data_IF_146149709044
#
_entry.id   IF_146149709044
#
_cell.length_a   1.000
_cell.length_b   1.000
_cell.length_c   1.000
_cell.angle_alpha   90.00
_cell.angle_beta   90.00
_cell.angle_gamma   90.00
#
_symmetry.space_group_name_H-M   'P 1'
#
loop_
_entity.id
_entity.type
_entity.pdbx_description
1 polymer ?
#
# COMPACT_ATOMS: atom_id res chain seq x y z
N UNK A 1 -13.88 -34.89 4.80
CA UNK A 1 -14.44 -33.18 5.44
C UNK A 1 -14.12 -32.49 4.43
N UNK A 2 -15.91 -31.51 4.16
CA UNK A 2 -15.61 -30.87 3.17
C UNK A 2 -15.72 -29.46 3.66
N UNK A 3 -14.69 -28.69 3.09
CA UNK A 3 -14.67 -26.97 2.85
C UNK A 3 -16.27 -26.50 3.01
N UNK A 4 -16.12 -25.25 3.45
CA UNK A 4 -17.44 -24.13 3.57
C UNK A 4 -16.24 -22.83 2.40
N UNK A 5 -17.27 -23.05 0.91
CA UNK A 5 -16.37 -21.60 0.08
C UNK A 5 -16.74 -20.71 0.36
N UNK A 6 -16.10 -19.64 0.35
CA UNK A 6 -16.73 -18.09 0.88
C UNK A 6 -15.84 -17.29 -0.01
N UNK A 7 -16.41 -16.39 -0.61
CA UNK A 7 -15.91 -15.71 -1.60
C UNK A 7 -14.36 -16.25 -2.08
N UNK A 8 -14.29 -17.32 -3.35
CA UNK A 8 -13.39 -18.06 -3.65
C UNK A 8 -12.23 -18.53 -2.43
N UNK A 9 -12.48 -18.72 -0.90
CA UNK A 9 -11.52 -18.90 -0.12
C UNK A 9 -11.86 -20.31 0.69
N UNK A 10 -11.59 -21.21 0.76
CA UNK A 10 -11.76 -22.64 1.36
C UNK A 10 -11.70 -22.47 2.85
N UNK A 11 -12.55 -23.15 3.37
CA UNK A 11 -12.64 -22.85 4.74
C UNK A 11 -12.62 -24.32 5.26
N UNK A 12 -11.80 -24.87 5.98
CA UNK A 12 -12.12 -26.46 6.80
C UNK A 12 -12.24 -26.06 8.30
N UNK A 13 -13.38 -26.51 8.57
CA UNK A 13 -13.86 -25.93 9.99
C UNK A 13 -14.11 -27.42 11.01
N UNK A 14 -13.33 -28.31 10.78
CA UNK A 14 -13.41 -29.51 11.60
C UNK A 14 -14.56 -29.48 12.94
N UNK A 15 -14.95 -30.25 13.39
CA UNK A 15 -15.93 -30.37 14.62
C UNK A 15 -15.42 -31.64 15.40
N UNK A 16 -14.37 -31.70 16.18
CA UNK A 16 -13.22 -32.83 16.23
C UNK A 16 -12.80 -32.14 17.41
N UNK A 17 -12.48 -33.78 18.07
CA UNK A 17 -10.74 -33.11 19.27
C UNK A 17 -9.63 -33.63 17.62
N UNK A 18 -8.77 -32.69 17.78
CA UNK A 18 -7.65 -32.50 16.64
C UNK A 18 -6.31 -34.01 17.40
N UNK A 19 -6.58 -35.06 17.61
CA UNK A 19 -5.97 -36.10 17.57
C UNK A 19 -4.83 -36.45 16.48
N UNK A 20 -3.59 -37.51 16.32
CA UNK A 20 -3.08 -37.86 15.35
C UNK A 20 -4.14 -38.65 14.43
N UNK A 21 -4.91 -39.50 14.62
CA UNK A 21 -5.43 -40.04 13.56
C UNK A 21 -6.75 -39.08 12.92
N UNK A 22 -7.11 -38.02 13.48
CA UNK A 22 -8.01 -36.96 12.36
C UNK A 22 -7.02 -36.27 11.72
N UNK A 23 -5.89 -35.77 12.28
CA UNK A 23 -4.48 -35.01 11.72
C UNK A 23 -4.31 -36.11 10.64
N UNK A 24 -4.17 -37.01 10.44
CA UNK A 24 -4.07 -37.76 9.26
C UNK A 24 -4.70 -37.96 8.01
N UNK A 25 -6.27 -38.02 8.66
CA UNK A 25 -7.41 -38.15 7.73
C UNK A 25 -7.77 -36.51 7.10
N UNK A 26 -7.23 -35.59 7.76
CA UNK A 26 -7.17 -34.51 7.13
C UNK A 26 -5.82 -33.86 6.21
N UNK A 27 -4.74 -34.71 6.41
CA UNK A 27 -4.04 -34.68 5.65
C UNK A 27 -4.15 -35.19 3.98
N UNK A 28 -4.88 -36.39 4.11
CA UNK A 28 -5.05 -36.99 3.14
C UNK A 28 -6.18 -36.03 2.04
N UNK A 29 -7.29 -35.71 2.97
CA UNK A 29 -8.48 -34.24 2.67
C UNK A 29 -7.23 -33.14 1.75
N UNK A 30 -6.50 -32.87 2.34
CA UNK A 30 -5.59 -31.63 1.26
C UNK A 30 -4.69 -32.19 0.46
N UNK A 31 -4.33 -33.27 0.35
CA UNK A 31 -3.26 -34.04 -0.92
C UNK A 31 -4.23 -34.13 -2.15
N UNK A 32 -5.28 -34.74 -1.89
CA UNK A 32 -6.48 -35.13 -2.91
C UNK A 32 -6.95 -34.08 -3.15
N UNK A 33 -7.34 -32.97 -2.07
CA UNK A 33 -8.20 -31.49 -3.24
C UNK A 33 -7.03 -30.59 -3.78
N UNK A 34 -5.80 -30.56 -4.29
CA UNK A 34 -5.11 -29.69 -5.21
C UNK A 34 -5.54 -29.58 -6.58
N UNK A 35 -6.21 -30.54 -7.21
CA UNK A 35 -6.71 -30.23 -8.13
C UNK A 35 -7.89 -29.51 -8.07
N UNK A 36 -8.74 -29.59 -7.23
CA UNK A 36 -10.23 -29.20 -7.37
C UNK A 36 -9.77 -27.74 -6.64
N UNK A 37 -8.81 -27.56 -5.82
CA UNK A 37 -8.86 -26.37 -5.66
C UNK A 37 -8.56 -25.48 -7.03
N UNK A 38 -7.65 -25.90 -7.71
CA UNK A 38 -7.07 -24.98 -8.96
C UNK A 38 -8.61 -25.11 -9.92
N UNK A 39 -9.14 -26.18 -9.81
CA UNK A 39 -10.53 -26.02 -10.52
C UNK A 39 -11.77 -24.85 -10.34
N UNK A 40 -12.16 -24.93 -9.08
CA UNK A 40 -12.82 -23.56 -8.47
C UNK A 40 -11.66 -22.84 -8.42
N UNK A 41 -10.54 -21.92 -8.77
CA UNK A 41 -10.19 -20.77 -8.77
C UNK A 41 -9.98 -20.52 -7.39
N UNK A 42 -9.31 -21.26 -6.56
CA UNK A 42 -9.61 -20.79 -5.04
C UNK A 42 -8.60 -20.12 -4.94
N UNK A 43 -8.81 -18.51 -4.49
CA UNK A 43 -7.50 -17.99 -3.79
C UNK A 43 -7.09 -18.20 -2.74
N UNK A 44 -7.42 -18.79 -1.47
CA UNK A 44 -6.87 -19.03 -0.31
C UNK A 44 -7.78 -20.22 -0.04
N UNK A 45 -6.40 -20.80 1.24
CA UNK A 45 -7.15 -22.19 2.18
C UNK A 45 -6.82 -21.69 3.44
N UNK A 46 -8.27 -21.78 4.41
CA UNK A 46 -8.33 -21.72 5.99
C UNK A 46 -8.41 -23.10 6.85
N UNK A 47 -8.00 -23.22 7.52
CA UNK A 47 -8.21 -24.48 8.74
C UNK A 47 -8.73 -23.58 9.59
N UNK A 48 -9.79 -23.85 10.22
CA UNK A 48 -10.45 -23.03 11.37
C UNK A 48 -10.60 -23.68 12.45
N UNK A 49 -10.32 -23.39 13.99
CA UNK A 49 -9.98 -24.19 14.98
C UNK A 49 -11.35 -23.56 15.62
N UNK A 50 -12.33 -23.29 15.42
CA UNK A 50 -13.85 -22.52 15.67
C UNK A 50 -14.51 -23.48 16.74
N UNK A 51 -14.45 -25.11 16.08
CA UNK A 51 -14.89 -26.03 16.89
C UNK A 51 -14.17 -26.98 17.31
N UNK A 52 -12.94 -26.54 17.19
CA UNK A 52 -12.18 -27.91 17.60
C UNK A 52 -11.54 -27.05 19.25
N UNK A 53 -11.89 -28.28 20.13
CA UNK A 53 -12.15 -27.93 21.53
C UNK A 53 -10.70 -29.10 22.47
N UNK A 54 -10.19 -29.38 21.82
CA UNK A 54 -8.92 -30.25 22.06
C UNK A 54 -7.86 -30.49 21.18
N UNK A 55 -6.79 -30.60 21.22
CA UNK A 55 -5.26 -29.79 20.62
C UNK A 55 -4.35 -30.97 20.67
N UNK A 56 -3.76 -31.79 20.28
CA UNK A 56 -2.49 -32.44 20.51
C UNK A 56 -1.20 -31.91 19.60
N UNK A 57 -0.38 -31.53 20.39
CA UNK A 57 0.54 -30.72 19.13
C UNK A 57 1.12 -31.58 18.19
N UNK A 58 1.29 -32.80 18.10
CA UNK A 58 2.06 -33.46 16.73
C UNK A 58 0.66 -33.26 15.46
N UNK A 59 -0.61 -33.53 16.02
CA UNK A 59 -1.38 -33.38 14.93
C UNK A 59 -1.63 -31.87 14.65
N UNK A 60 -1.40 -30.73 15.33
CA UNK A 60 -1.38 -29.77 14.70
C UNK A 60 0.16 -29.01 13.92
N UNK A 61 1.12 -29.72 14.33
CA UNK A 61 2.41 -29.95 13.14
C UNK A 61 2.10 -30.37 11.91
N UNK A 62 1.28 -31.62 12.32
CA UNK A 62 1.00 -32.22 11.17
C UNK A 62 0.29 -31.57 9.81
N UNK A 63 -1.06 -31.16 10.70
CA UNK A 63 -1.84 -30.55 9.45
C UNK A 63 -1.64 -29.01 9.33
N UNK A 64 -0.27 -28.31 9.86
CA UNK A 64 0.35 -27.05 9.43
C UNK A 64 1.27 -27.59 8.14
N UNK A 65 1.99 -28.48 8.28
CA UNK A 65 3.07 -29.13 7.10
C UNK A 65 2.19 -29.36 6.08
N UNK A 66 1.15 -30.44 6.27
CA UNK A 66 0.09 -30.73 5.02
C UNK A 66 -0.53 -29.42 4.52
N UNK A 67 -0.75 -28.37 5.21
CA UNK A 67 -1.46 -27.14 4.19
C UNK A 67 -0.26 -26.04 3.44
N UNK A 68 0.95 -26.42 4.47
CA UNK A 68 2.19 -25.79 4.08
C UNK A 68 2.63 -26.31 2.42
N UNK A 69 3.04 -27.77 2.78
CA UNK A 69 2.71 -29.03 1.22
C UNK A 69 1.55 -28.41 -0.09
N UNK A 70 0.36 -27.89 0.75
CA UNK A 70 -0.38 -28.01 0.04
C UNK A 70 -0.39 -26.29 -0.83
N UNK A 71 0.06 -25.58 0.00
CA UNK A 71 0.56 -24.17 -0.80
C UNK A 71 1.69 -23.90 -1.61
N UNK A 72 2.73 -24.95 -1.55
CA UNK A 72 3.37 -25.21 -2.15
C UNK A 72 3.82 -25.56 -3.54
N UNK A 73 2.56 -26.53 -3.93
CA UNK A 73 1.98 -27.57 -4.91
C UNK A 73 0.89 -26.20 -5.63
N UNK A 74 0.37 -26.09 -4.73
CA UNK A 74 -0.79 -24.67 -5.73
C UNK A 74 -0.59 -23.68 -5.70
N UNK A 75 0.27 -22.61 -5.14
CA UNK A 75 0.87 -21.47 -4.95
C UNK A 75 -0.64 -20.50 -4.36
N UNK A 76 -1.55 -20.91 -3.46
CA UNK A 76 -2.16 -20.15 -2.92
C UNK A 76 -2.07 -19.50 -1.59
N UNK A 77 -2.21 -18.47 -0.45
CA UNK A 77 -1.89 -18.72 1.04
C UNK A 77 -2.70 -19.17 1.49
N UNK A 78 -2.18 -20.07 2.52
CA UNK A 78 -3.19 -20.58 3.46
C UNK A 78 -2.50 -20.37 4.92
N UNK A 79 -3.73 -20.62 5.73
CA UNK A 79 -3.90 -19.53 7.43
C UNK A 79 -4.56 -20.24 8.39
N UNK A 80 -4.08 -20.61 9.51
CA UNK A 80 -4.72 -20.80 10.37
C UNK A 80 -5.80 -19.86 11.19
N UNK A 81 -7.00 -20.28 11.38
CA UNK A 81 -7.91 -19.32 11.55
C UNK A 81 -8.92 -19.64 13.12
N UNK A 82 -9.94 -18.54 13.62
CA UNK A 82 -11.04 -19.10 14.58
C UNK A 82 -10.41 -19.64 16.03
N UNK A 83 -8.73 -19.40 16.31
CA UNK A 83 -8.63 -20.08 17.70
C UNK A 83 -9.29 -19.14 18.27
N UNK A 84 -9.19 -19.77 19.76
CA UNK A 84 -9.47 -19.37 21.19
C UNK A 84 -7.99 -18.03 21.84
N UNK A 85 -8.00 -17.39 22.73
CA UNK A 85 -6.97 -17.12 23.29
C UNK A 85 -5.93 -18.00 23.67
N UNK A 86 -5.92 -19.20 24.11
CA UNK A 86 -5.44 -20.01 24.87
C UNK A 86 -4.56 -21.17 23.41
N UNK A 87 -5.77 -21.10 22.52
CA UNK A 87 -5.16 -21.55 21.63
C UNK A 87 -4.07 -20.93 20.93
N UNK A 88 -4.06 -19.40 20.87
CA UNK A 88 -3.41 -18.74 19.89
C UNK A 88 -1.89 -18.51 20.54
N UNK A 89 -1.86 -18.58 22.09
CA UNK A 89 -0.63 -19.06 22.77
C UNK A 89 0.19 -20.23 22.28
N UNK A 90 -0.54 -20.81 22.51
CA UNK A 90 0.22 -22.43 22.28
C UNK A 90 0.42 -22.32 20.38
N UNK A 91 -0.40 -22.13 19.63
CA UNK A 91 0.19 -22.39 18.34
C UNK A 91 1.55 -21.34 18.01
N UNK A 92 1.80 -19.75 18.34
CA UNK A 92 2.72 -19.17 18.71
C UNK A 92 3.88 -19.56 19.11
N UNK A 93 3.46 -20.99 20.09
CA UNK A 93 4.97 -21.35 20.49
C UNK A 93 5.48 -22.63 19.64
N UNK A 94 4.30 -22.78 19.09
CA UNK A 94 4.67 -24.11 17.81
C UNK A 94 5.24 -23.53 16.29
N UNK A 95 4.85 -22.52 16.40
CA UNK A 95 5.17 -21.50 15.06
C UNK A 95 5.97 -20.67 15.31
N UNK A 96 7.13 -20.15 16.39
CA UNK A 96 8.15 -19.21 16.10
C UNK A 96 8.66 -18.33 15.44
N UNK A 97 8.69 -19.15 14.14
CA UNK A 97 8.96 -18.91 13.02
C UNK A 97 8.18 -18.28 12.03
N UNK A 98 7.10 -18.23 12.31
CA UNK A 98 5.48 -17.08 11.75
C UNK A 98 5.41 -18.65 10.67
N UNK A 99 5.76 -19.45 10.32
CA UNK A 99 6.14 -20.40 9.39
C UNK A 99 4.22 -20.61 8.87
N UNK A 100 3.36 -20.72 9.37
CA UNK A 100 2.07 -20.72 9.57
C UNK A 100 1.27 -19.27 9.75
N UNK A 101 0.49 -18.36 8.97
CA UNK A 101 0.26 -17.39 9.27
C UNK A 101 -0.88 -17.95 10.43
N UNK A 102 -1.31 -16.92 11.12
CA UNK A 102 -2.05 -17.06 12.44
C UNK A 102 -3.27 -15.91 12.33
N UNK A 103 -4.25 -15.98 11.91
CA UNK A 103 -5.68 -14.42 11.93
C UNK A 103 -6.54 -15.34 13.16
N UNK A 104 -7.12 -14.04 13.62
CA UNK A 104 -8.44 -14.53 14.79
C UNK A 104 -9.41 -15.21 13.81
N UNK A 105 -9.69 -14.45 12.88
CA UNK A 105 -11.24 -14.77 11.88
C UNK A 105 -10.72 -14.59 10.28
N UNK A 106 -11.32 -15.44 9.21
CA UNK A 106 -11.90 -15.00 8.07
C UNK A 106 -11.59 -13.53 7.54
N UNK A 107 -12.17 -12.40 8.26
CA UNK A 107 -12.60 -11.47 7.62
C UNK A 107 -10.90 -10.74 8.29
N UNK A 108 -10.38 -10.97 9.14
CA UNK A 108 -8.62 -10.64 9.16
C UNK A 108 -8.06 -10.75 8.27
N UNK A 109 -7.97 -12.55 8.05
CA UNK A 109 -7.23 -13.10 6.71
C UNK A 109 -7.41 -12.44 5.71
N UNK A 110 -8.58 -11.81 5.84
CA UNK A 110 -9.19 -11.59 4.23
C UNK A 110 -8.51 -10.16 3.95
N UNK A 111 -8.37 -9.36 4.92
CA UNK A 111 -8.00 -7.94 4.93
C UNK A 111 -6.72 -8.31 5.02
N UNK A 112 -6.15 -8.87 5.27
CA UNK A 112 -4.14 -8.88 5.37
C UNK A 112 -3.94 -9.21 4.69
N UNK A 113 -4.27 -10.20 3.86
CA UNK A 113 -3.84 -11.23 2.61
C UNK A 113 -4.80 -10.44 1.21
N UNK A 114 -5.34 -9.31 1.38
CA UNK A 114 -5.34 -8.38 0.03
C UNK A 114 -6.60 -9.30 -0.72
N UNK A 115 -7.54 -10.14 0.28
CA UNK A 115 -8.61 -10.66 -0.75
C UNK A 115 -9.86 -9.79 -0.18
N UNK A 116 -9.98 -8.93 0.69
CA UNK A 116 -11.63 -8.02 1.00
C UNK A 116 -11.00 -6.89 2.13
N UNK A 117 -11.33 -5.46 1.18
CA UNK A 117 -10.82 -4.44 2.39
C UNK A 117 -12.14 -3.79 3.06
N UNK A 118 -11.90 -3.85 4.46
CA UNK A 118 -13.22 -2.84 5.32
C UNK A 118 -12.88 -1.45 4.29
N UNK A 119 -14.39 -0.34 4.55
CA UNK A 119 -14.25 0.80 4.08
C UNK A 119 -13.16 1.80 4.28
N UNK A 120 -12.60 2.96 3.48
CA UNK A 120 -11.77 3.55 4.29
C UNK A 120 -12.33 4.26 5.51
N UNK A 121 -13.66 4.55 5.50
CA UNK A 121 -14.07 5.56 6.69
C UNK A 121 -14.14 4.56 7.61
N UNK A 122 -14.06 3.52 7.87
CA UNK A 122 -14.42 2.76 8.99
C UNK A 122 -12.36 2.77 9.71
N UNK A 123 -12.52 3.47 10.70
CA UNK A 123 -11.48 3.13 11.37
C UNK A 123 -10.91 1.64 11.71
N UNK A 124 -9.63 1.48 11.92
CA UNK A 124 -9.24 0.31 11.87
C UNK A 124 -8.42 0.00 13.47
N UNK A 125 -8.90 -0.15 14.39
CA UNK A 125 -8.91 -0.30 15.62
C UNK A 125 -7.56 -1.62 15.83
N UNK A 126 -6.54 -1.87 16.14
CA UNK A 126 -5.52 -2.12 16.41
C UNK A 126 -4.96 -2.44 17.22
N UNK A 127 -4.44 -3.70 17.89
CA UNK A 127 -4.00 -3.72 19.21
C UNK A 127 -2.86 -5.72 18.77
N UNK A 128 -1.75 -5.30 19.47
CA UNK A 128 -0.70 -6.29 19.50
C UNK A 128 0.12 -6.09 20.15
N UNK A 129 1.31 -7.41 20.99
CA UNK A 129 1.93 -7.02 21.84
C UNK A 129 3.23 -6.89 21.04
N UNK A 130 3.53 -6.78 19.57
CA UNK A 130 4.40 -6.54 19.03
C UNK A 130 4.95 -5.56 18.39
N UNK A 131 5.69 -4.23 19.38
CA UNK A 131 5.37 -2.72 18.66
C UNK A 131 5.83 -3.09 17.55
N UNK A 132 6.92 -3.71 17.25
CA UNK A 132 7.48 -3.48 15.17
C UNK A 132 6.45 -4.20 14.83
N UNK A 133 5.73 -5.87 14.61
CA UNK A 133 4.63 -5.61 13.98
C UNK A 133 3.26 -5.04 13.92
N UNK A 134 3.45 -4.11 15.04
CA UNK A 134 2.57 -3.35 15.11
C UNK A 134 2.61 -2.03 14.25
N UNK A 135 3.75 -1.30 14.26
CA UNK A 135 3.93 -0.01 13.73
C UNK A 135 4.07 -0.21 12.36
N UNK A 136 4.56 -1.71 11.85
CA UNK A 136 4.90 -1.85 10.21
C UNK A 136 3.06 -2.25 9.64
N UNK A 137 2.41 -2.69 10.35
CA UNK A 137 0.87 -3.10 9.47
C UNK A 137 0.51 -1.68 9.78
N UNK A 138 0.29 -1.13 11.20
CA UNK A 138 -0.13 0.31 10.64
C UNK A 138 0.45 1.47 9.76
N UNK A 139 1.63 1.33 9.48
CA UNK A 139 1.83 2.31 8.31
C UNK A 139 2.23 2.06 7.37
N UNK A 140 1.32 0.43 6.72
CA UNK A 140 1.20 -0.14 5.75
C UNK A 140 -0.48 0.25 5.64
N UNK A 141 -1.18 -0.04 6.56
CA UNK A 141 -2.35 0.41 6.35
C UNK A 141 -2.60 2.25 6.56
N UNK A 142 -2.41 2.96 6.84
CA UNK A 142 -2.05 4.07 7.05
C UNK A 142 -1.63 4.58 5.41
N UNK A 143 -0.68 3.73 4.66
CA UNK A 143 -0.26 4.24 3.22
C UNK A 143 -1.33 3.76 2.16
N UNK A 144 -2.17 2.70 2.48
CA UNK A 144 -3.41 2.28 1.79
C UNK A 144 -4.52 3.38 2.36
N UNK A 145 -4.37 4.12 3.36
CA UNK A 145 -5.47 5.06 3.65
C UNK A 145 -6.25 5.00 5.01
N UNK A 146 -6.38 3.92 5.63
CA UNK A 146 -7.44 3.94 6.76
C UNK A 146 -6.42 4.80 8.23
N UNK A 147 -7.73 5.03 8.75
CA UNK A 147 -7.28 5.59 10.09
C UNK A 147 -7.15 4.56 10.88
N UNK A 148 -5.89 4.32 11.47
CA UNK A 148 -5.58 3.51 12.34
C UNK A 148 -5.23 4.08 13.61
N UNK A 149 -6.13 3.41 14.56
CA UNK A 149 -5.76 3.74 16.03
C UNK A 149 -5.05 2.10 16.43
N UNK A 150 -3.83 2.91 17.02
CA UNK A 150 -2.67 1.50 17.47
C UNK A 150 -3.04 1.76 18.93
N UNK A 151 -3.15 0.65 19.47
CA UNK A 151 -3.41 0.01 20.99
C UNK A 151 -2.48 -0.41 22.00
N UNK A 152 -1.92 -0.03 22.85
CA UNK A 152 -0.52 -0.66 23.36
C UNK A 152 -0.97 -1.71 24.49
N UNK A 153 -1.96 -1.95 24.91
CA UNK A 153 -2.59 -2.58 25.68
C UNK A 153 -4.14 -3.13 25.81
N UNK A 154 -4.08 -4.34 26.26
CA UNK A 154 -5.35 -5.18 25.88
C UNK A 154 -6.39 -4.55 26.55
N UNK A 155 -6.45 -3.83 27.89
CA UNK A 155 -7.73 -3.27 28.61
C UNK A 155 -8.00 -1.89 27.38
N UNK A 156 -7.35 -0.84 27.35
CA UNK A 156 -6.90 0.12 26.38
C UNK A 156 -8.06 -0.37 24.87
N UNK A 157 -7.79 -1.69 24.53
CA UNK A 157 -8.73 -2.34 23.35
C UNK A 157 -10.06 -2.79 23.35
N UNK A 158 -10.21 -3.31 24.87
CA UNK A 158 -11.61 -3.72 24.97
C UNK A 158 -12.40 -2.25 25.50
N UNK A 159 -12.01 -1.16 26.17
CA UNK A 159 -12.35 -0.06 26.22
C UNK A 159 -12.81 0.54 24.70
N UNK A 160 -12.32 0.66 23.82
CA UNK A 160 -11.94 1.27 22.51
C UNK A 160 -13.31 0.30 21.77
N UNK A 161 -13.63 -1.58 21.59
CA UNK A 161 -13.79 -1.76 21.00
C UNK A 161 -15.59 -1.58 21.65
N UNK A 162 -15.73 -1.33 23.28
CA UNK A 162 -17.22 -1.27 23.51
C UNK A 162 -17.74 0.21 22.93
N UNK A 163 -16.50 1.19 23.05
CA UNK A 163 -16.84 2.47 22.49
C UNK A 163 -17.13 2.33 21.17
N UNK A 164 -16.58 1.95 19.79
CA UNK A 164 -16.47 1.70 18.33
C UNK A 164 -17.91 0.97 18.26
N UNK A 165 -17.56 -0.14 18.69
CA UNK A 165 -18.53 -1.51 17.99
C UNK A 165 -18.50 -1.86 16.79
N UNK A 166 -19.67 -1.85 16.06
CA UNK A 166 -19.67 -2.30 14.75
C UNK A 166 -19.10 -0.69 14.04
N UNK A 167 -18.90 0.39 14.13
CA UNK A 167 -17.75 1.11 13.26
C UNK A 167 -16.92 1.11 13.27
N UNK A 168 -16.09 0.14 13.55
CA UNK A 168 -14.34 0.21 13.85
C UNK A 168 -14.01 -1.89 13.70
N UNK A 169 -13.12 -1.55 12.29
CA UNK A 169 -13.00 -3.15 12.14
C UNK A 169 -11.82 -3.27 13.01
N UNK A 170 -11.76 -4.64 13.98
CA UNK A 170 -10.74 -5.02 14.94
C UNK A 170 -9.41 -5.77 14.45
N UNK A 171 -8.32 -5.38 14.64
CA UNK A 171 -7.35 -5.89 13.82
C UNK A 171 -6.64 -6.51 15.82
N UNK A 172 -6.63 -8.21 15.93
CA UNK A 172 -6.02 -8.55 17.25
C UNK A 172 -5.54 -9.83 17.03
N UNK A 173 -5.27 -10.21 17.95
CA UNK A 173 -4.45 -12.18 18.32
C UNK A 173 -4.07 -12.27 16.78
N UNK A 174 -3.38 -11.72 15.82
CA UNK A 174 -2.46 -12.30 14.63
C UNK A 174 -0.85 -12.73 14.53
N UNK A 175 -0.30 -13.75 14.03
CA UNK A 175 0.70 -14.22 13.76
C UNK A 175 1.05 -14.03 13.07
N UNK A 176 1.83 -13.53 11.56
CA UNK A 176 2.51 -13.85 10.74
C UNK A 176 3.68 -13.01 10.57
N UNK A 177 4.30 -13.41 9.57
CA UNK A 177 5.38 -12.52 8.79
C UNK A 177 5.19 -11.33 7.80
N UNK A 178 5.10 -10.61 8.57
CA UNK A 178 4.84 -9.02 7.55
C UNK A 178 5.35 -8.92 6.63
N UNK A 179 6.98 -9.20 6.98
CA UNK A 179 7.73 -9.02 6.20
C UNK A 179 7.67 -9.65 4.93
N UNK A 180 7.45 -10.96 4.90
CA UNK A 180 7.16 -11.96 3.61
C UNK A 180 6.09 -11.16 2.99
N UNK A 181 4.62 -10.77 3.58
CA UNK A 181 3.73 -10.84 2.88
C UNK A 181 3.42 -9.34 2.72
N UNK A 182 3.84 -8.58 2.98
CA UNK A 182 3.93 -7.30 2.32
C UNK A 182 5.20 -6.73 1.17
N UNK A 183 5.22 -6.14 0.42
CA UNK A 183 5.82 -5.51 -0.47
C UNK A 183 5.94 -3.84 -0.59
N UNK A 184 6.11 -3.05 0.08
CA UNK A 184 6.24 -2.02 -0.07
C UNK A 184 6.78 -1.31 -1.43
N UNK A 185 5.76 -0.33 -2.15
CA UNK A 185 6.16 0.29 -3.08
C UNK A 185 6.25 1.36 -3.27
N UNK A 186 7.02 1.78 -3.41
CA UNK A 186 7.55 3.44 -3.62
C UNK A 186 8.15 3.90 -4.98
N UNK A 187 7.08 5.05 -5.58
CA UNK A 187 7.43 5.77 -6.49
C UNK A 187 8.18 7.09 -6.45
N UNK A 188 9.24 7.44 -6.85
CA UNK A 188 10.58 7.87 -6.85
C UNK A 188 11.00 8.76 -8.21
N UNK A 189 11.09 9.47 -8.63
CA UNK A 189 12.27 9.94 -9.65
C UNK A 189 12.13 9.21 -10.91
N UNK A 190 10.65 8.57 -11.43
CA UNK A 190 10.26 7.98 -12.47
C UNK A 190 10.79 6.25 -12.03
N UNK A 191 10.98 6.25 -11.10
CA UNK A 191 11.70 4.47 -10.69
C UNK A 191 10.29 4.13 -9.71
N UNK A 192 10.20 2.73 -10.21
CA UNK A 192 9.44 2.00 -9.64
C UNK A 192 10.14 0.98 -8.24
N UNK A 193 9.93 1.08 -7.06
CA UNK A 193 10.92 0.18 -6.16
C UNK A 193 9.93 -0.66 -5.47
N UNK A 194 10.02 -1.87 -5.24
CA UNK A 194 9.65 -2.94 -3.84
C UNK A 194 10.89 -3.05 -3.66
N UNK A 195 10.57 -2.94 -1.93
CA UNK A 195 11.32 -3.26 -0.89
C UNK A 195 11.07 -4.93 -0.40
N UNK A 196 12.25 -5.55 -0.39
CA UNK A 196 11.64 -6.51 -0.22
C UNK A 196 12.75 -7.03 1.48
N UNK A 197 12.42 -7.62 2.27
CA UNK A 197 12.82 -7.71 3.33
C UNK A 197 12.51 -9.52 4.00
N UNK A 198 13.69 -9.56 4.95
CA UNK A 198 13.99 -10.46 5.36
C UNK A 198 14.45 -12.37 4.73
N UNK A 199 12.93 -12.56 3.99
CA UNK A 199 13.40 -14.19 2.75
C UNK A 199 12.53 -13.38 1.44
N UNK A 200 13.24 -14.01 0.11
CA UNK A 200 12.33 -13.74 -0.81
C UNK A 200 12.61 -15.35 -1.22
N UNK A 201 11.65 -15.89 -1.78
CA UNK A 201 11.64 -17.04 -2.48
C UNK A 201 10.39 -17.64 -3.21
N UNK A 202 9.98 -18.48 -4.40
CA UNK A 202 8.85 -18.75 -4.89
C UNK A 202 7.65 -18.10 -4.17
N UNK A 203 7.51 -17.81 -3.22
CA UNK A 203 6.18 -17.40 -2.60
C UNK A 203 5.92 -16.02 -2.72
N UNK A 204 6.83 -15.14 -3.19
CA UNK A 204 6.84 -13.87 -3.41
C UNK A 204 5.65 -13.57 -4.35
N UNK A 205 5.26 -14.79 -5.74
CA UNK A 205 4.70 -14.54 -6.31
C UNK A 205 2.87 -13.90 -5.20
N UNK A 206 2.92 -14.53 -4.32
CA UNK A 206 1.68 -14.51 -3.31
C UNK A 206 1.11 -13.81 -2.85
N UNK A 207 2.37 -12.38 -3.04
CA UNK A 207 2.15 -11.24 -2.48
C UNK A 207 2.71 -10.21 -3.43
N UNK A 208 2.64 -10.30 -4.29
CA UNK A 208 3.15 -9.44 -4.96
C UNK A 208 2.26 -8.38 -6.33
N UNK A 209 1.98 -7.69 -6.34
CA UNK A 209 0.76 -7.26 -6.88
C UNK A 209 0.98 -6.93 -7.95
N UNK A 210 1.10 -8.10 -8.99
CA UNK A 210 1.29 -7.85 -10.57
C UNK A 210 0.34 -7.33 -11.15
N UNK A 211 -0.49 -6.80 -10.93
CA UNK A 211 -1.91 -5.88 -11.47
C UNK A 211 -1.33 -4.66 -11.37
N UNK A 212 -0.76 -3.88 -10.33
CA UNK A 212 -0.20 -2.84 -10.09
C UNK A 212 1.02 -2.70 -10.73
N UNK A 213 1.95 -3.77 -10.88
CA UNK A 213 3.18 -3.50 -11.98
C UNK A 213 2.80 -3.91 -13.50
N UNK A 214 1.88 -4.35 -13.82
CA UNK A 214 1.34 -4.09 -15.21
C UNK A 214 0.83 -2.77 -15.80
N UNK A 215 0.17 -1.92 -14.61
CA UNK A 215 -0.06 -0.76 -14.92
C UNK A 215 0.87 0.25 -15.09
N UNK A 216 1.84 -0.02 -14.46
CA UNK A 216 2.87 0.49 -14.26
C UNK A 216 3.87 1.19 -15.52
N UNK A 217 3.58 -0.42 -16.59
CA UNK A 217 4.06 -0.63 -17.60
C UNK A 217 3.28 0.25 -18.59
N UNK A 218 2.32 0.43 -18.83
CA UNK A 218 1.33 0.94 -19.27
C UNK A 218 1.61 2.34 -19.24
N UNK A 219 1.48 2.91 -18.40
CA UNK A 219 1.76 4.22 -17.59
C UNK A 219 3.13 4.83 -18.71
N UNK A 220 4.05 3.94 -18.99
CA UNK A 220 5.39 4.65 -19.93
C UNK A 220 6.29 4.48 -18.33
N UNK A 221 6.59 3.38 -17.32
CA UNK A 221 7.54 3.42 -16.33
C UNK A 221 8.59 2.72 -17.20
N UNK A 222 10.25 2.85 -17.06
CA UNK A 222 11.10 2.47 -17.95
C UNK A 222 11.82 1.59 -16.51
N UNK A 223 12.09 1.75 -15.10
CA UNK A 223 12.74 0.84 -14.41
C UNK A 223 11.95 0.65 -13.11
N UNK A 224 12.35 -0.31 -12.73
CA UNK A 224 11.87 -1.21 -11.81
C UNK A 224 12.77 -1.62 -10.61
N UNK A 225 13.12 -1.67 -9.55
CA UNK A 225 14.03 -1.64 -8.70
C UNK A 225 13.28 -2.62 -7.84
N UNK A 226 14.04 -3.99 -7.57
CA UNK A 226 14.04 -4.38 -5.94
C UNK A 226 15.01 -4.70 -5.00
N UNK A 227 14.63 -3.62 -4.54
CA UNK A 227 15.93 -3.45 -2.97
C UNK A 227 15.69 -5.01 -2.43
N UNK A 228 16.72 -5.58 -2.08
CA UNK A 228 16.70 -6.61 -1.46
C UNK A 228 18.01 -6.45 -0.42
N UNK A 229 18.40 -5.53 -0.14
CA UNK A 229 19.80 -4.63 0.97
C UNK A 229 19.37 -5.30 1.97
N UNK A 230 18.13 -5.71 2.47
CA UNK A 230 17.42 -6.43 4.17
C UNK A 230 17.09 -7.80 4.10
N UNK A 231 17.78 -8.22 2.78
CA UNK A 231 17.02 -9.96 2.61
C UNK A 231 18.70 -10.66 3.51
N UNK A 232 18.16 -11.64 4.47
CA UNK A 232 18.58 -12.94 4.75
C UNK A 232 18.77 -14.07 4.00
N UNK A 233 18.13 -14.21 3.22
CA UNK A 233 17.63 -15.68 2.44
C UNK A 233 17.26 -14.98 1.06
N UNK A 234 17.56 -14.83 0.40
CA UNK A 234 16.93 -14.61 -1.27
C UNK A 234 17.83 -16.34 -2.12
N UNK A 235 16.53 -16.61 -2.57
CA UNK A 235 16.68 -18.31 -3.27
C UNK A 235 16.61 -17.85 -4.91
N UNK A 236 16.97 -18.72 -5.52
CA UNK A 236 16.54 -18.83 -7.13
C UNK A 236 15.14 -19.00 -7.71
N UNK A 237 13.81 -19.26 -6.63
CA UNK A 237 12.52 -19.58 -7.13
C UNK A 237 12.23 -18.28 -7.11
N UNK A 238 12.86 -16.94 -6.19
CA UNK A 238 12.68 -15.52 -5.99
C UNK A 238 12.94 -14.74 -7.45
N UNK A 239 14.18 -15.16 -8.09
CA UNK A 239 14.72 -14.99 -8.68
C UNK A 239 14.12 -15.15 -10.48
N UNK A 240 13.81 -16.39 -10.68
CA UNK A 240 12.90 -17.02 -11.86
C UNK A 240 11.86 -15.80 -11.72
N UNK A 241 11.17 -15.61 -10.52
CA UNK A 241 9.92 -14.90 -10.48
C UNK A 241 10.27 -13.47 -11.32
N UNK A 242 11.41 -12.57 -10.51
CA UNK A 242 12.05 -11.59 -11.25
C UNK A 242 11.85 -11.79 -12.49
N UNK A 243 12.82 -12.42 -12.91
CA UNK A 243 13.38 -12.92 -14.28
C UNK A 243 11.82 -12.96 -15.22
N UNK A 244 10.76 -13.73 -15.05
CA UNK A 244 9.21 -13.31 -15.43
C UNK A 244 8.98 -12.12 -16.01
N UNK A 245 9.19 -11.49 -14.90
CA UNK A 245 8.49 -10.07 -14.71
C UNK A 245 9.47 -9.27 -15.60
N UNK A 246 10.98 -9.69 -15.78
CA UNK A 246 11.58 -8.53 -16.71
C UNK A 246 11.81 -9.05 -18.02
N UNK A 247 11.10 -10.03 -18.62
CA UNK A 247 10.65 -10.44 -19.59
C UNK A 247 9.57 -10.09 -20.38
N UNK A 248 8.71 -9.81 -19.58
CA UNK A 248 7.63 -8.97 -19.72
C UNK A 248 8.15 -7.55 -20.03
N UNK A 249 8.61 -7.35 -19.41
CA UNK A 249 9.04 -5.54 -19.19
C UNK A 249 9.93 -5.22 -19.96
N UNK A 250 10.77 -5.90 -21.39
CA UNK A 250 11.40 -5.66 -22.12
C UNK A 250 10.34 -5.36 -23.34
N UNK A 251 8.84 -6.05 -23.64
CA UNK A 251 8.23 -5.10 -24.71
C UNK A 251 7.97 -3.98 -24.44
N UNK A 252 8.26 -3.31 -23.16
CA UNK A 252 7.79 -1.99 -22.87
C UNK A 252 9.03 -1.46 -23.02
N UNK A 253 10.31 -1.38 -23.12
CA UNK A 253 11.23 -0.97 -22.81
C UNK A 253 11.71 -0.61 -21.56
N UNK A 254 10.91 -1.76 -20.45
CA UNK A 254 11.57 -1.44 -19.34
C UNK A 254 12.25 -2.41 -18.94
N UNK A 255 13.64 -2.44 -17.66
CA UNK A 255 14.16 -3.06 -17.00
C UNK A 255 14.11 -3.42 -15.88
N UNK A 256 14.54 -3.89 -15.20
CA UNK A 256 14.92 -4.41 -14.19
C UNK A 256 16.26 -4.00 -12.99
N UNK A 257 15.78 -3.79 -12.14
CA UNK A 257 17.44 -3.10 -11.33
C UNK A 257 17.17 -4.38 -9.71
N UNK A 258 18.39 -5.25 -9.36
CA UNK A 258 18.21 -5.92 -8.01
C UNK A 258 19.61 -4.95 -7.27
N UNK A 259 19.15 -4.34 -6.27
CA UNK A 259 19.77 -3.68 -5.27
C UNK A 259 20.68 -4.33 -4.26
N UNK A 260 21.38 -4.47 -4.29
CA UNK A 260 21.57 -5.34 -2.14
C UNK A 260 21.94 -6.66 -2.59
N UNK A 261 21.74 -7.27 -3.69
CA UNK A 261 22.10 -8.85 -3.62
C UNK A 261 23.68 -8.97 -3.43
N UNK A 262 23.91 -10.11 -2.07
CA UNK A 262 25.15 -10.57 -2.08
C UNK A 262 25.50 -11.61 -2.43
N UNK A 263 24.70 -12.10 -3.78
CA UNK A 263 24.58 -13.77 -4.06
C UNK A 263 25.59 -14.19 -4.99
N UNK A 264 26.46 -15.06 -4.99
CA UNK A 264 27.20 -15.56 -5.51
C UNK A 264 26.43 -16.45 -7.04
N UNK A 265 25.95 -15.50 -8.17
CA UNK A 265 25.20 -16.15 -9.11
C UNK A 265 26.50 -16.72 -10.23
N UNK A 266 26.30 -17.94 -10.71
CA UNK A 266 27.07 -18.71 -11.79
C UNK A 266 27.30 -17.69 -13.00
N UNK A 267 28.74 -17.59 -13.81
CA UNK A 267 28.32 -16.45 -15.16
C UNK A 267 27.23 -16.38 -15.90
N UNK A 268 27.22 -17.48 -16.28
CA UNK A 268 26.12 -17.91 -17.12
C UNK A 268 24.43 -17.69 -16.73
N UNK A 269 23.95 -17.68 -15.33
CA UNK A 269 22.78 -16.89 -15.08
C UNK A 269 23.23 -15.52 -15.06
N UNK A 270 24.05 -14.71 -14.58
CA UNK A 270 23.93 -13.73 -14.68
C UNK A 270 23.98 -12.75 -16.05
N UNK A 271 24.59 -13.37 -17.10
CA UNK A 271 24.70 -13.33 -18.06
C UNK A 271 23.22 -13.24 -19.00
N UNK A 272 22.19 -14.32 -18.56
CA UNK A 272 21.37 -14.53 -18.98
C UNK A 272 20.40 -13.35 -17.88
N UNK A 273 20.07 -13.55 -17.38
CA UNK A 273 19.81 -12.11 -16.23
C UNK A 273 19.95 -10.66 -16.85
N UNK A 274 21.26 -10.15 -17.52
CA UNK A 274 21.38 -9.66 -18.41
C UNK A 274 21.00 -9.37 -19.38
N UNK A 275 20.97 -10.14 -20.13
CA UNK A 275 19.92 -10.63 -21.81
C UNK A 275 18.31 -10.01 -21.43
N UNK A 276 17.82 -10.67 -20.32
CA UNK A 276 16.15 -10.88 -19.27
C UNK A 276 15.96 -8.75 -19.32
N UNK A 277 17.32 -7.72 -19.59
CA UNK A 277 17.11 -6.89 -19.14
C UNK A 277 16.95 -6.76 -17.27
N UNK A 278 17.82 -7.60 -16.78
CA UNK A 278 17.63 -7.10 -15.25
C UNK A 278 19.37 -7.14 -14.98
N UNK A 279 19.59 -6.00 -14.26
CA UNK A 279 20.68 -5.40 -13.74
C UNK A 279 20.91 -5.87 -12.36
N UNK A 280 22.22 -5.65 -11.86
CA UNK A 280 22.84 -5.71 -10.50
C UNK A 280 23.34 -4.76 -10.05
N UNK A 281 23.05 -4.18 -8.80
CA UNK A 281 23.81 -2.73 -8.35
C UNK A 281 23.57 -3.15 -6.41
N UNK A 282 25.03 -2.76 -6.34
CA UNK A 282 25.09 -3.19 -4.66
C UNK A 282 24.47 -2.49 -3.88
N UNK A 283 23.99 -1.10 -4.14
CA UNK A 283 23.12 -0.60 -3.43
C UNK A 283 22.11 0.03 -4.30
N UNK A 284 20.75 1.11 -3.75
CA UNK A 284 20.11 1.84 -4.47
C UNK A 284 20.60 2.94 -5.02
N UNK A 285 21.69 3.93 -4.66
CA UNK A 285 22.59 4.84 -5.14
C UNK A 285 23.44 4.80 -6.29
N UNK A 286 23.93 3.17 -6.07
CA UNK A 286 24.48 2.95 -6.90
C UNK A 286 23.63 2.57 -8.59
N UNK A 287 22.71 2.22 -8.41
CA UNK A 287 21.41 2.10 -9.23
C UNK A 287 20.90 3.99 -10.15
N UNK A 288 20.60 4.65 -8.75
CA UNK A 288 20.26 5.93 -9.34
C UNK A 288 21.71 6.40 -10.14
N UNK A 289 22.73 5.98 -10.17
CA UNK A 289 23.69 6.71 -10.27
C UNK A 289 24.49 6.46 -12.06
N UNK A 290 23.86 5.30 -12.55
CA UNK A 290 24.32 3.98 -13.46
C UNK A 290 23.40 4.96 -14.85
N UNK A 291 24.09 4.99 -16.02
CA UNK A 291 24.21 5.84 -17.05
C UNK A 291 23.07 5.04 -17.38
N UNK A 292 22.53 3.77 -17.78
CA UNK A 292 21.79 3.27 -18.63
C UNK A 292 20.13 3.32 -17.71
N UNK A 293 20.45 3.36 -16.38
CA UNK A 293 19.37 3.46 -15.40
C UNK A 293 18.70 5.14 -15.84
N UNK A 294 19.65 6.26 -15.33
CA UNK A 294 19.58 7.48 -15.70
C UNK A 294 18.87 7.83 -17.22
N UNK A 295 19.44 6.62 -18.14
CA UNK A 295 18.71 7.21 -19.38
C UNK A 295 17.46 6.86 -19.67
N UNK A 296 16.85 5.44 -19.31
CA UNK A 296 15.50 4.98 -19.06
C UNK A 296 14.59 5.93 -18.67
N UNK A 297 15.11 6.17 -17.19
CA UNK A 297 14.34 7.51 -16.22
C UNK A 297 14.23 8.65 -17.35
N UNK A 298 15.13 9.23 -17.95
CA UNK A 298 15.12 10.27 -19.16
C UNK A 298 14.35 10.09 -19.74
N UNK A 299 14.59 8.67 -20.59
CA UNK A 299 12.92 8.63 -21.49
C UNK A 299 11.03 8.76 -21.42
N UNK A 300 11.42 8.10 -20.09
CA UNK A 300 9.93 8.23 -19.45
C UNK A 300 9.34 9.56 -18.65
N UNK A 301 10.75 10.49 -18.58
CA UNK A 301 10.87 11.77 -18.01
C UNK A 301 9.90 13.11 -18.94
N UNK A 302 10.60 12.78 -20.30
CA UNK A 302 10.36 13.44 -21.57
C UNK A 302 9.37 12.89 -22.54
N UNK A 303 8.94 11.64 -22.04
CA UNK A 303 7.42 11.39 -22.90
C UNK A 303 6.45 12.34 -21.51
N UNK A 304 6.66 12.58 -20.37
CA UNK A 304 5.83 12.47 -19.41
C UNK A 304 5.55 14.28 -19.43
N UNK A 305 6.80 15.00 -19.80
CA UNK A 305 7.17 16.33 -20.19
C UNK A 305 6.02 16.53 -21.50
N UNK A 306 5.93 15.66 -21.97
CA UNK A 306 5.31 16.03 -23.55
C UNK A 306 3.53 16.22 -23.18
N UNK A 307 3.40 15.56 -22.28
CA UNK A 307 1.86 14.95 -21.91
C UNK A 307 1.42 16.13 -21.53
N UNK A 308 0.85 16.99 -22.39
CA UNK A 308 0.54 18.48 -22.04
C UNK A 308 -0.94 18.77 -21.49
N UNK A 309 -1.92 17.64 -21.56
CA UNK A 309 -3.02 17.49 -21.81
C UNK A 309 -3.52 16.59 -20.30
N UNK A 310 -4.73 17.37 -19.74
CA UNK A 310 -5.49 16.29 -18.98
C UNK A 310 -5.83 14.77 -19.30
N UNK A 311 -5.38 14.00 -18.58
CA UNK A 311 -5.97 12.44 -18.91
C UNK A 311 -7.68 12.43 -18.68
N UNK A 312 -7.83 11.52 -19.02
CA UNK A 312 -9.54 10.58 -19.06
C UNK A 312 -9.79 10.44 -16.97
N UNK A 313 -8.32 9.67 -17.39
CA UNK A 313 -8.11 8.82 -16.38
C UNK A 313 -8.00 9.91 -15.13
N UNK A 314 -7.29 11.11 -15.25
CA UNK A 314 -7.20 11.65 -13.77
C UNK A 314 -8.49 12.65 -13.72
N UNK A 315 -9.33 13.17 -15.25
CA UNK A 315 -10.56 13.99 -15.12
C UNK A 315 -11.59 12.86 -14.06
N UNK A 316 -11.61 11.30 -14.19
CA UNK A 316 -12.23 10.61 -13.55
C UNK A 316 -11.99 10.74 -12.25
N UNK A 317 -10.59 10.95 -11.86
CA UNK A 317 -10.19 11.21 -10.27
C UNK A 317 -10.46 12.19 -9.39
N UNK A 318 -10.67 13.49 -10.04
CA UNK A 318 -11.16 14.83 -9.86
C UNK A 318 -11.59 14.71 -8.51
N UNK A 319 -13.33 14.20 -8.49
CA UNK A 319 -14.10 14.31 -7.14
C UNK A 319 -13.14 13.79 -6.04
N UNK A 320 -12.17 12.82 -6.00
CA UNK A 320 -11.64 12.49 -5.04
C UNK A 320 -10.31 13.70 -4.18
N UNK A 321 -9.42 14.14 -5.24
CA UNK A 321 -8.92 15.33 -4.38
C UNK A 321 -9.67 16.45 -4.33
N UNK A 322 -11.09 16.77 -4.45
CA UNK A 322 -12.16 17.90 -4.19
C UNK A 322 -12.34 17.85 -3.23
N UNK A 323 -13.03 16.62 -2.55
CA UNK A 323 -13.30 16.08 -1.53
C UNK A 323 -12.38 15.77 -0.38
N UNK A 324 -11.44 15.12 -0.67
CA UNK A 324 -10.37 15.14 0.30
C UNK A 324 -10.02 16.75 0.70
N UNK A 325 -9.73 17.38 -0.42
CA UNK A 325 -9.68 18.61 -0.05
C UNK A 325 -10.35 19.81 1.41
N UNK A 326 -11.76 19.42 0.79
CA UNK A 326 -12.97 19.90 1.53
C UNK A 326 -13.15 19.44 2.53
N UNK A 327 -12.59 17.93 2.91
CA UNK A 327 -12.80 17.28 4.20
C UNK A 327 -11.96 17.46 5.10
N UNK A 328 -10.71 17.75 4.51
CA UNK A 328 -9.77 18.17 5.10
C UNK A 328 -9.34 19.31 6.11
N UNK A 329 -9.59 20.77 4.93
CA UNK A 329 -10.08 21.78 5.23
C UNK A 329 -11.10 21.71 6.62
N UNK A 330 -12.28 21.34 6.06
CA UNK A 330 -13.32 21.34 7.28
C UNK A 330 -12.74 20.93 8.62
N UNK A 331 -12.11 19.50 8.39
CA UNK A 331 -11.82 18.79 9.90
C UNK A 331 -10.32 19.23 10.58
N UNK A 332 -9.59 20.14 9.90
CA UNK A 332 -8.81 20.41 10.55
C UNK A 332 -8.84 21.80 11.04
N UNK A 333 -9.92 23.04 10.26
CA UNK A 333 -10.03 24.01 10.79
C UNK A 333 -11.27 24.26 11.25
N UNK A 334 -11.99 23.01 11.96
CA UNK A 334 -13.46 23.17 12.17
C UNK A 334 -14.34 24.07 11.99
N UNK A 335 -13.56 24.52 10.74
CA UNK A 335 -14.64 25.85 9.49
C UNK A 335 -15.25 24.94 8.37
N UNK A 336 -16.35 25.76 7.93
CA UNK A 336 -17.24 25.64 6.72
C UNK A 336 -16.63 25.58 5.50
N UNK A 337 -15.87 24.32 4.48
CA UNK A 337 -15.23 24.67 3.50
C UNK A 337 -16.38 23.78 2.21
N UNK A 338 -16.64 24.62 1.12
CA UNK A 338 -17.60 24.60 0.18
C UNK A 338 -16.68 24.82 -1.28
N UNK A 339 -17.10 23.68 -2.47
CA UNK A 339 -17.10 23.75 -3.63
C UNK A 339 -17.98 25.07 -4.70
N UNK A 340 -17.32 26.19 -4.71
CA UNK A 340 -18.21 26.99 -5.28
C UNK A 340 -18.35 26.98 -6.94
N UNK A 341 -17.19 26.40 -7.59
CA UNK A 341 -17.04 26.37 -9.39
C UNK A 341 -16.08 25.29 -9.64
N UNK A 342 -15.95 24.89 -10.92
CA UNK A 342 -14.62 24.33 -11.06
C UNK A 342 -14.67 24.29 -13.12
N UNK A 343 -13.41 24.70 -13.53
CA UNK A 343 -13.23 25.12 -14.64
C UNK A 343 -11.69 24.21 -15.28
N UNK A 344 -12.16 23.51 -16.61
CA UNK A 344 -11.33 22.78 -16.99
C UNK A 344 -10.78 24.54 -17.82
N UNK A 345 -9.41 24.82 -17.24
CA UNK A 345 -8.24 25.67 -17.60
C UNK A 345 -7.09 25.94 -17.80
N UNK A 346 -6.29 26.86 -18.17
CA UNK A 346 -5.10 26.86 -17.44
C UNK A 346 -5.03 27.58 -16.25
N UNK A 347 -3.96 27.22 -15.20
CA UNK A 347 -3.93 27.94 -14.44
C UNK A 347 -4.38 29.78 -14.47
N UNK A 348 -5.38 30.14 -13.71
CA UNK A 348 -5.86 31.60 -13.95
C UNK A 348 -5.72 32.18 -12.74
N UNK A 349 -4.55 33.49 -12.54
CA UNK A 349 -4.50 34.04 -10.91
C UNK A 349 -6.11 34.25 -10.65
N UNK A 350 -5.97 34.34 -9.80
CA UNK A 350 -7.15 34.87 -8.89
C UNK A 350 -7.54 36.91 -8.50
N UNK A 351 -5.83 37.21 -8.76
CA UNK A 351 -6.35 38.59 -8.82
C UNK A 351 -6.42 39.19 -7.29
N UNK A 352 -6.04 38.21 -6.63
CA UNK A 352 -5.95 38.55 -4.76
C UNK A 352 -4.06 39.66 -4.64
N UNK A 353 -4.22 40.09 -3.92
CA UNK A 353 -2.91 40.03 -3.50
C UNK A 353 -2.92 38.95 -1.81
N UNK A 354 -1.17 38.74 -1.75
CA UNK A 354 -0.79 37.99 -0.88
C UNK A 354 -1.08 36.32 -1.14
N UNK A 355 -0.92 36.18 -2.14
CA UNK A 355 -1.30 34.76 -2.01
C UNK A 355 -0.11 33.81 -1.96
N UNK A 356 -0.45 32.73 -1.50
CA UNK A 356 0.83 31.90 -0.85
C UNK A 356 0.35 30.20 -1.71
N UNK A 357 0.76 29.30 -1.76
CA UNK A 357 0.38 28.00 -1.71
C UNK A 357 1.48 26.97 -1.56
N UNK A 358 1.13 25.75 -1.59
CA UNK A 358 2.41 24.85 -2.10
C UNK A 358 1.92 23.70 -3.49
N UNK A 359 2.51 23.01 -3.61
CA UNK A 359 2.23 21.76 -4.82
C UNK A 359 3.12 20.79 -4.37
N UNK A 360 1.87 19.33 -4.63
CA UNK A 360 2.23 18.10 -4.75
C UNK A 360 2.61 18.08 -5.68
N UNK A 361 3.50 17.07 -6.25
CA UNK A 361 3.25 16.31 -7.43
C UNK A 361 3.02 14.49 -7.03
N UNK A 362 2.43 13.69 -8.07
CA UNK A 362 1.84 12.45 -7.46
C UNK A 362 2.22 11.62 -8.73
N UNK A 363 2.65 10.24 -8.92
CA UNK A 363 2.55 9.70 -9.58
C UNK A 363 2.16 8.13 -9.74
N UNK A 364 1.56 7.41 -10.38
CA UNK A 364 1.48 6.14 -10.76
C UNK A 364 -0.02 6.22 -11.36
N UNK A 365 -1.18 5.35 -11.09
CA UNK A 365 -2.29 4.91 -11.59
C UNK A 365 -3.03 5.85 -12.71
N UNK A 366 -2.48 7.01 -11.66
CA UNK A 366 -3.20 8.49 -12.25
C UNK A 366 -1.32 9.16 -11.78
N UNK A 367 -1.14 10.38 -12.38
CA UNK A 367 0.16 11.02 -12.46
C UNK A 367 -0.10 12.41 -12.90
N UNK A 368 -0.17 13.48 -12.05
CA UNK A 368 -0.30 15.07 -11.83
C UNK A 368 0.35 15.96 -10.74
N UNK A 369 -0.22 17.18 -10.82
CA UNK A 369 0.13 17.79 -9.64
C UNK A 369 -1.05 18.38 -9.52
N UNK A 370 -1.19 18.35 -7.50
CA UNK A 370 -2.15 19.02 -7.08
C UNK A 370 -1.69 20.85 -6.77
N UNK A 371 -1.96 21.58 -7.10
CA UNK A 371 -1.68 22.85 -5.83
C UNK A 371 -2.89 23.42 -5.00
N UNK A 372 -2.41 24.32 -4.12
CA UNK A 372 -3.63 24.72 -3.17
C UNK A 372 -2.54 26.15 -2.69
N UNK A 373 -4.22 26.69 -3.19
CA UNK A 373 -3.28 28.66 -3.22
C UNK A 373 -4.19 29.42 -2.45
N UNK A 374 -3.55 30.02 -1.32
CA UNK A 374 -4.49 30.87 -0.38
C UNK A 374 -4.16 32.13 0.18
N UNK A 375 -4.87 32.91 -0.12
CA UNK A 375 -4.75 34.19 0.99
C UNK A 375 -4.06 34.12 2.31
N UNK A 376 -2.95 34.98 2.37
CA UNK A 376 -2.25 34.79 3.76
C UNK A 376 -3.09 35.08 4.65
N UNK A 377 -4.28 35.89 4.97
CA UNK A 377 -5.63 36.00 5.93
C UNK A 377 -5.89 34.59 6.25
N UNK A 378 -6.21 33.68 5.20
CA UNK A 378 -7.19 32.62 5.45
C UNK A 378 -5.98 31.87 5.93
N UNK A 379 -4.69 31.41 5.73
CA UNK A 379 -3.55 31.27 6.29
C UNK A 379 -3.60 31.10 7.85
N UNK A 380 -3.74 32.15 7.97
CA UNK A 380 -3.46 32.53 9.47
C UNK A 380 -4.44 32.18 10.41
N UNK A 381 -5.82 32.37 9.61
CA UNK A 381 -6.94 31.59 10.37
C UNK A 381 -6.91 30.64 10.62
N UNK A 382 -6.59 29.62 9.61
CA UNK A 382 -6.32 28.19 9.40
C UNK A 382 -5.41 27.70 10.27
N UNK A 383 -4.20 28.67 10.51
CA UNK A 383 -3.06 28.09 11.54
C UNK A 383 -3.66 28.12 12.86
N UNK A 384 -4.36 29.54 13.23
CA UNK A 384 -4.98 29.69 14.51
C UNK A 384 -6.00 28.65 15.43
N UNK A 385 -6.59 28.24 14.33
CA UNK A 385 -7.52 27.52 14.22
C UNK A 385 -6.88 25.73 14.38
N UNK A 386 -6.28 25.35 13.74
CA UNK A 386 -5.15 24.36 14.31
C UNK A 386 -4.03 24.40 15.28
N UNK A 387 -3.21 25.47 15.44
CA UNK A 387 -2.12 25.14 16.80
C UNK A 387 -2.62 26.01 17.94
N UNK A 388 -3.54 27.00 17.68
CA UNK A 388 -4.15 27.55 18.41
C UNK A 388 -3.48 28.94 19.17
N UNK A 389 -2.51 29.17 18.21
CA UNK A 389 -1.56 30.67 18.32
C UNK A 389 -1.73 30.65 16.59
N UNK A 390 -1.15 32.08 16.55
CA UNK A 390 -1.49 32.87 15.66
C UNK A 390 0.01 32.84 14.66
N UNK A 391 -0.04 32.39 13.33
CA UNK A 391 1.72 32.21 12.47
C UNK A 391 1.95 33.72 12.28
N UNK A 392 3.18 34.29 13.03
CA UNK A 392 3.70 35.13 12.79
C UNK A 392 5.08 35.55 11.61
N UNK A 393 5.41 34.52 11.07
CA UNK A 393 6.55 34.93 10.27
C UNK A 393 5.06 33.84 8.46
N UNK A 394 5.75 34.71 7.49
CA UNK A 394 6.09 33.94 6.26
C UNK A 394 6.30 32.53 6.21
N UNK A 395 7.22 32.37 7.17
CA UNK A 395 8.13 30.93 6.70
C UNK A 395 6.74 29.66 7.68
N UNK A 396 6.70 30.13 8.89
CA UNK A 396 5.04 29.66 9.22
C UNK A 396 4.32 29.19 8.56
N UNK A 397 3.55 30.12 7.84
CA UNK A 397 2.71 29.89 7.04
C UNK A 397 2.65 29.25 5.89
N UNK A 398 3.79 29.11 5.55
CA UNK A 398 4.26 28.34 4.22
C UNK A 398 4.14 26.86 4.61
N UNK A 399 5.00 26.62 5.90
CA UNK A 399 5.06 24.98 6.59
C UNK A 399 3.07 24.79 6.89
N UNK A 400 2.52 25.34 7.36
CA UNK A 400 1.22 25.19 7.52
C UNK A 400 0.31 24.34 5.60
N UNK A 401 0.85 25.23 5.00
CA UNK A 401 0.28 25.04 3.70
C UNK A 401 0.89 23.60 3.56
N UNK A 402 2.02 23.45 3.21
CA UNK A 402 2.73 22.55 3.08
C UNK A 402 2.11 21.14 3.75
N UNK A 403 2.00 20.91 4.86
CA UNK A 403 1.22 20.28 5.70
C UNK A 403 -0.04 20.02 5.14
N UNK A 404 -1.09 20.73 4.83
CA UNK A 404 -2.41 21.02 3.91
C UNK A 404 -2.19 20.29 2.98
N UNK A 405 -1.42 20.82 1.77
CA UNK A 405 -1.25 20.04 0.61
C UNK A 405 -0.34 18.49 1.21
N UNK A 406 0.00 17.94 1.87
CA UNK A 406 0.58 16.92 2.12
C UNK A 406 -0.46 15.75 3.09
N UNK A 407 -1.62 16.07 3.96
CA UNK A 407 -2.59 15.59 4.22
C UNK A 407 -3.85 15.66 3.02
N UNK A 408 -3.97 16.19 2.39
CA UNK A 408 -4.51 15.95 0.99
C UNK A 408 -4.16 15.53 -0.02
N UNK A 409 -2.85 15.30 -0.29
CA UNK A 409 -2.18 14.53 -1.06
C UNK A 409 -2.93 13.03 -0.67
N UNK A 410 -2.16 12.90 0.71
CA UNK A 410 -1.96 11.56 1.35
C UNK A 410 -3.24 11.55 1.16
N UNK A 411 -4.81 12.05 1.45
CA UNK A 411 -6.00 11.61 1.94
C UNK A 411 -6.16 11.17 0.31
N UNK A 412 -6.02 11.70 -0.86
CA UNK A 412 -6.09 11.52 -1.97
C UNK A 412 -5.48 10.10 -2.58
N UNK A 413 -4.15 10.05 -2.14
CA UNK A 413 -3.81 8.92 -2.11
C UNK A 413 -4.30 7.91 -2.07
N UNK A 414 -4.77 7.96 -0.58
CA UNK A 414 -5.66 6.80 0.37
C UNK A 414 -6.78 6.24 -0.49
N UNK A 415 -7.92 7.36 -0.79
CA UNK A 415 -9.43 7.33 -1.55
C UNK A 415 -8.67 6.40 -2.75
N UNK A 416 -7.45 6.84 -3.44
CA UNK A 416 -7.07 6.11 -5.05
C UNK A 416 -7.22 4.88 -4.40
N UNK A 417 -6.31 4.20 -3.54
CA UNK A 417 -6.00 2.66 -3.22
C UNK A 417 -6.82 1.69 -2.92
N UNK A 418 -8.40 2.59 -2.68
CA UNK A 418 -9.89 1.44 -2.74
C UNK A 418 -10.07 1.24 -3.92
N UNK A 419 -9.82 2.13 -5.13
CA UNK A 419 -10.33 1.66 -6.23
C UNK A 419 -9.41 1.16 -6.92
N UNK A 420 -8.37 0.50 -6.86
CA UNK A 420 -7.16 -0.26 -6.90
C UNK A 420 -5.89 0.64 -7.55
N UNK A 421 -5.96 2.00 -7.26
CA UNK A 421 -5.30 3.10 -8.03
C UNK A 421 -4.22 3.15 -7.12
N UNK A 422 -3.04 2.88 -6.92
CA UNK A 422 -1.52 3.70 -5.92
C UNK A 422 -1.24 4.18 -6.98
N UNK A 423 -0.77 5.77 -6.18
CA UNK A 423 0.14 6.64 -6.38
C UNK A 423 0.92 6.99 -5.57
N UNK A 424 2.25 7.17 -5.92
CA UNK A 424 3.10 8.11 -5.21
C UNK A 424 3.03 9.81 -4.96
N UNK A 425 3.50 10.53 -4.32
CA UNK A 425 3.34 11.79 -3.66
C UNK A 425 4.65 12.36 -3.41
N UNK A 426 4.76 13.59 -4.25
CA UNK A 426 6.01 13.64 -3.53
C UNK A 426 6.27 14.80 -2.14
N UNK A 427 7.32 15.57 -1.96
CA UNK A 427 7.00 15.93 -0.68
C UNK A 427 6.62 17.66 -1.41
N UNK A 428 6.08 18.42 -0.60
CA UNK A 428 5.15 19.52 -1.00
C UNK A 428 6.27 21.11 -1.22
N UNK A 429 6.56 21.45 -2.48
CA UNK A 429 7.25 22.43 -3.03
C UNK A 429 6.26 24.01 -2.27
N UNK A 430 6.49 24.56 -1.52
CA UNK A 430 6.29 26.15 -1.07
C UNK A 430 6.02 27.18 -2.08
N UNK A 431 5.27 27.70 -2.15
CA UNK A 431 5.48 29.37 -3.01
C UNK A 431 5.20 30.40 -2.20
N UNK A 432 5.65 31.32 -2.28
CA UNK A 432 5.74 32.62 -1.45
C UNK A 432 4.99 33.63 -2.62
N UNK A 433 4.66 33.22 -3.60
CA UNK A 433 3.73 34.12 -4.48
C UNK A 433 2.53 33.38 -5.41
N UNK A 434 1.67 33.91 -5.91
CA UNK A 434 0.98 33.68 -6.98
C UNK A 434 1.81 33.59 -8.41
N UNK A 435 2.94 34.99 -8.80
CA UNK A 435 3.65 34.47 -9.76
C UNK A 435 4.50 33.29 -9.94
N UNK A 436 4.87 32.52 -8.56
CA UNK A 436 6.23 31.05 -8.67
C UNK A 436 4.79 29.99 -8.54
N UNK A 437 4.05 30.37 -8.65
CA UNK A 437 2.69 29.28 -8.57
C UNK A 437 2.10 29.23 -9.90
N UNK A 438 1.80 30.25 -10.61
CA UNK A 438 1.87 30.58 -12.37
C UNK A 438 3.02 30.10 -13.11
N UNK A 439 4.18 30.19 -12.69
CA UNK A 439 5.40 30.16 -13.16
C UNK A 439 5.46 28.73 -13.12
N UNK A 440 5.33 27.68 -12.12
CA UNK A 440 5.78 26.01 -11.86
C UNK A 440 4.76 25.66 -12.90
N UNK A 441 3.25 26.38 -13.13
CA UNK A 441 1.90 25.61 -13.57
C UNK A 441 2.20 25.87 -15.41
N UNK A 442 2.86 26.80 -15.94
CA UNK A 442 3.17 27.41 -16.89
C UNK A 442 2.71 26.04 -17.84
N UNK A 443 1.85 26.12 -18.97
CA UNK A 443 1.50 25.63 -19.85
C UNK A 443 0.90 24.27 -19.65
N UNK A 444 0.52 24.23 -18.50
CA UNK A 444 0.10 22.81 -17.75
C UNK A 444 -1.51 22.73 -18.27
N UNK A 445 -2.59 21.97 -18.78
CA UNK A 445 -3.54 22.08 -18.88
C UNK A 445 -4.44 21.68 -17.60
N UNK A 446 -5.16 22.14 -16.94
CA UNK A 446 -5.65 21.34 -15.51
C UNK A 446 -7.10 21.93 -15.06
N UNK A 447 -7.61 21.47 -13.85
CA UNK A 447 -9.08 21.89 -13.73
C UNK A 447 -8.57 22.67 -12.11
N UNK A 448 -8.90 23.99 -12.55
CA UNK A 448 -8.95 24.84 -11.28
C UNK A 448 -10.25 24.96 -10.79
N UNK A 449 -10.04 24.78 -9.30
CA UNK A 449 -11.77 24.23 -8.49
C UNK A 449 -11.18 25.58 -7.34
N UNK A 450 -12.83 26.29 -7.65
CA UNK A 450 -13.00 27.67 -6.50
C UNK A 450 -13.48 27.13 -5.47
N UNK A 451 -12.74 27.48 -4.35
CA UNK A 451 -13.49 26.54 -3.16
C UNK A 451 -13.56 27.29 -2.25
N UNK A 452 -13.88 27.78 -1.21
CA UNK A 452 -14.52 28.74 0.17
C UNK A 452 -14.04 27.91 1.32
N UNK A 453 -13.38 28.67 2.16
CA UNK A 453 -13.49 28.34 3.37
C UNK A 453 -13.69 29.24 4.55
N UNK A 454 -14.51 29.08 5.39
CA UNK A 454 -15.50 30.19 5.81
C UNK A 454 -15.78 31.59 4.87
N UNK A 455 -16.64 31.32 3.70
CA UNK A 455 -17.18 32.36 2.97
C UNK A 455 -15.74 33.21 2.38
N UNK A 456 -14.20 32.34 2.80
CA UNK A 456 -13.29 33.19 2.25
C UNK A 456 -12.52 32.37 0.92
N UNK A 457 -12.31 32.72 -0.57
CA UNK A 457 -11.77 32.38 -1.40
C UNK A 457 -10.38 31.60 -1.60
N UNK A 458 -10.36 30.76 -2.04
CA UNK A 458 -9.31 29.52 -2.37
C UNK A 458 -9.03 28.72 -3.15
N UNK A 459 -8.05 28.57 -3.54
CA UNK A 459 -7.77 28.04 -4.74
C UNK A 459 -7.30 25.99 -5.32
N UNK A 460 -7.90 25.65 -5.70
CA UNK A 460 -7.24 24.12 -5.63
C UNK A 460 -6.84 24.02 -7.04
N UNK A 461 -5.90 23.52 -7.70
CA UNK A 461 -5.71 23.97 -9.25
C UNK A 461 -5.29 21.72 -9.17
N UNK A 462 -5.47 20.78 -10.17
CA UNK A 462 -5.42 19.45 -10.28
C UNK A 462 -5.04 19.57 -12.10
N UNK A 463 -3.60 19.27 -12.41
CA UNK A 463 -2.70 19.23 -12.91
C UNK A 463 -2.76 18.16 -13.51
N UNK A 464 -1.84 17.58 -15.25
CA UNK A 464 -1.11 16.43 -15.40
C UNK A 464 0.36 17.14 -15.57
#
# INVERSE_FOLDING_TARGET
>A
MRPIIKQDIAIYAPNIHLEMKEAKEICEVFTSNSATIRSLSIKAVYFSFENINWIDEGAIILVARALLALQDKVSIPVAFIGYSKTQFVKLKALFPNRSIPLFKNDSIASFLLGFKMPPIQQKIVYYDNDGMVQTLISHELQVKGYEVICLNNAQAFLEKRKQLLDQAFYIYDIYFDVTGNFIPTIIQNGMVIYTLYRKADKNITLYFNLQAHNSRLREGYKVFVFDVSQIQDFNFGALDFIMSLALNNVRYEACVAICGLQLNLAKEKRELCRRSGIYFFSNLEECRQDSQIKEAIKKYQAVEQKRKGLTKHLVAQLPVFINAAIETLSSLTGGEAKRKDYKVTTYNKTGQSNIMGAMISFEGDVSGIVALCFSKSIVKEASLMLLGEESQSDEELLDVIKEFTNIIAGRSKAILSEHNLSIGISLPKACKSEEEIAQMLVGKQGVQVDLLLNNKPLVLFLAH
#
